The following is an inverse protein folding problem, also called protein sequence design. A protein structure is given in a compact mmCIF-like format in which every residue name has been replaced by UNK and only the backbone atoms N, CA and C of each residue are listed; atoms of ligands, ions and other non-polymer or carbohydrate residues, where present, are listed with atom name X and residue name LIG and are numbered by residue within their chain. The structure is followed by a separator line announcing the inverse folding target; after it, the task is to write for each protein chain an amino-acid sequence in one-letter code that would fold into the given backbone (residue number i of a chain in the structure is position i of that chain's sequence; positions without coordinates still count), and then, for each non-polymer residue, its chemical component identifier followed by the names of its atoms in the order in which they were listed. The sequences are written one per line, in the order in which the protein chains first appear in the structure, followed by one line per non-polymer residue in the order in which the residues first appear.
data_IF_964806462509
#
_entry.id   IF_964806462509
#
_cell.length_a   1.000
_cell.length_b   1.000
_cell.length_c   1.000
_cell.angle_alpha   90.00
_cell.angle_beta   90.00
_cell.angle_gamma   90.00
#
_symmetry.space_group_name_H-M   'P 1'
#
loop_
_entity.id
_entity.type
_entity.pdbx_description
1 polymer ?
#
# COMPACT_ATOMS: atom_id res chain seq x y z
N UNK A 1 19.16 2.39 -15.37
CA UNK A 1 18.32 1.14 -15.57
C UNK A 1 18.46 0.82 -14.30
N UNK A 2 19.51 0.46 -13.27
CA UNK A 2 19.69 -0.16 -12.10
C UNK A 2 18.11 0.26 -11.11
N UNK A 3 17.65 1.58 -11.29
CA UNK A 3 16.63 1.99 -10.72
C UNK A 3 15.21 1.72 -10.85
N UNK A 4 15.23 1.47 -12.22
CA UNK A 4 14.37 1.17 -12.86
C UNK A 4 13.99 -0.24 -12.36
N UNK A 5 15.51 -1.11 -12.80
CA UNK A 5 14.75 -2.45 -11.90
C UNK A 5 14.61 -2.67 -10.44
N UNK A 6 15.27 -1.98 -9.63
CA UNK A 6 15.39 -1.69 -8.41
C UNK A 6 13.81 -1.67 -8.17
N UNK A 7 12.64 -0.47 -8.57
CA UNK A 7 11.44 -0.15 -8.26
C UNK A 7 10.67 -1.38 -8.56
N UNK A 8 10.90 -2.25 -9.81
CA UNK A 8 9.89 -3.01 -10.19
C UNK A 8 10.25 -4.29 -9.52
N UNK A 9 11.41 -4.68 -9.01
CA UNK A 9 11.43 -5.16 -7.93
C UNK A 9 11.05 -5.52 -6.86
N UNK A 10 11.06 -3.89 -5.96
CA UNK A 10 10.25 -3.99 -4.96
C UNK A 10 8.50 -4.02 -4.93
N UNK A 11 8.39 -3.63 -5.87
CA UNK A 11 6.76 -3.69 -6.05
C UNK A 11 6.33 -5.38 -6.25
N UNK A 12 6.95 -5.75 -7.16
CA UNK A 12 7.02 -7.71 -7.73
C UNK A 12 6.81 -8.19 -6.12
N UNK A 13 8.10 -7.31 -5.44
CA UNK A 13 8.25 -8.51 -3.99
C UNK A 13 6.93 -8.27 -3.56
N UNK A 14 6.86 -6.70 -3.03
CA UNK A 14 5.41 -6.69 -1.90
C UNK A 14 3.60 -6.79 -2.69
N UNK A 15 3.71 -7.32 -3.82
CA UNK A 15 2.37 -8.53 -4.67
C UNK A 15 2.84 -9.46 -4.57
N UNK A 16 3.95 -10.42 -4.30
CA UNK A 16 4.11 -11.46 -3.99
C UNK A 16 3.98 -12.29 -2.91
N UNK A 17 4.22 -11.05 -1.69
CA UNK A 17 4.37 -11.58 -0.70
C UNK A 17 2.41 -10.69 0.16
N UNK A 18 1.62 -11.58 -0.11
CA UNK A 18 0.23 -10.95 0.35
C UNK A 18 -0.01 -10.75 1.94
N UNK A 19 -0.55 -9.96 2.33
CA UNK A 19 -0.67 -10.40 3.56
C UNK A 19 -1.18 -11.59 4.34
N UNK A 20 -0.88 -12.64 5.46
CA UNK A 20 -1.77 -14.10 5.15
C UNK A 20 -3.21 -13.68 5.43
N UNK A 21 -4.51 -14.69 4.99
CA UNK A 21 -5.63 -14.45 4.77
C UNK A 21 -6.20 -14.67 6.54
N UNK A 22 -5.54 -15.35 6.87
CA UNK A 22 -5.60 -15.65 8.56
C UNK A 22 -5.54 -14.03 9.59
N UNK A 23 -4.64 -13.29 9.07
CA UNK A 23 -4.76 -12.63 9.90
C UNK A 23 -5.62 -11.40 9.64
N UNK A 24 -6.22 -11.14 8.34
CA UNK A 24 -7.46 -10.62 7.70
C UNK A 24 -8.81 -11.11 8.28
N UNK A 25 -9.39 -12.45 8.46
CA UNK A 25 -10.37 -12.76 8.97
C UNK A 25 -10.07 -12.85 10.71
N UNK A 26 -8.82 -12.97 11.27
CA UNK A 26 -9.05 -12.72 12.66
C UNK A 26 -9.65 -11.21 13.10
N UNK A 27 -8.89 -9.89 12.13
CA UNK A 27 -9.27 -8.82 12.62
C UNK A 27 -10.50 -9.02 12.37
N UNK A 28 -11.17 -9.30 11.68
CA UNK A 28 -12.62 -9.22 11.39
C UNK A 28 -13.38 -9.47 12.16
N UNK A 29 -13.05 -10.77 12.75
CA UNK A 29 -13.65 -12.10 13.41
C UNK A 29 -13.63 -10.77 14.95
N UNK A 30 -12.59 -10.00 15.30
CA UNK A 30 -12.01 -9.27 16.34
C UNK A 30 -13.51 -7.57 16.55
N UNK A 31 -13.48 -7.30 15.24
CA UNK A 31 -14.25 -6.37 15.12
C UNK A 31 -15.72 -7.00 15.40
N UNK A 32 -16.23 -7.54 14.74
CA UNK A 32 -17.31 -8.03 14.88
C UNK A 32 -17.88 -8.54 16.60
N UNK A 33 -17.21 -9.07 16.98
CA UNK A 33 -17.05 -9.44 18.30
C UNK A 33 -17.07 -8.72 18.98
N UNK A 34 -16.49 -7.52 19.27
CA UNK A 34 -16.07 -5.92 19.99
C UNK A 34 -17.30 -5.22 19.65
N UNK A 35 -17.81 -5.18 18.33
CA UNK A 35 -19.45 -4.61 18.30
C UNK A 35 -20.93 -5.47 18.72
N UNK A 36 -20.47 -6.42 18.86
CA UNK A 36 -21.85 -7.63 19.74
C UNK A 36 -21.22 -7.21 21.35
N UNK A 37 -20.03 -7.22 21.77
CA UNK A 37 -19.82 -6.99 23.34
C UNK A 37 -20.71 -5.12 23.32
N UNK A 38 -20.12 -4.57 22.55
CA UNK A 38 -20.22 -3.18 22.78
C UNK A 38 -21.76 -2.51 22.88
N UNK A 39 -22.67 -3.50 21.74
CA UNK A 39 -24.25 -3.75 21.77
C UNK A 39 -25.12 -3.72 22.89
N UNK A 40 -24.42 -5.30 23.65
CA UNK A 40 -24.75 -5.79 24.74
C UNK A 40 -24.61 -4.69 26.06
N UNK A 41 -23.52 -4.51 26.19
CA UNK A 41 -23.11 -3.16 27.44
C UNK A 41 -24.03 -2.09 27.35
N UNK A 42 -24.26 -1.37 26.26
CA UNK A 42 -24.89 -0.14 25.78
C UNK A 42 -26.81 -0.30 25.81
N UNK A 43 -27.16 -1.34 25.49
CA UNK A 43 -28.10 -2.15 25.90
C UNK A 43 -28.32 -1.78 27.30
N UNK A 44 -27.63 -2.40 27.96
CA UNK A 44 -28.21 -2.76 29.20
C UNK A 44 -28.25 -1.07 30.32
N UNK A 45 -27.55 -0.23 29.61
CA UNK A 45 -27.06 0.86 29.71
C UNK A 45 -28.13 1.71 29.49
N UNK A 46 -28.69 1.33 28.59
CA UNK A 46 -30.15 2.23 27.87
C UNK A 46 -31.42 1.54 28.69
N UNK A 47 -31.19 0.54 29.47
CA UNK A 47 -32.57 0.00 29.82
C UNK A 47 -32.31 0.54 31.13
N UNK A 48 -30.91 0.38 32.40
CA UNK A 48 -30.85 1.49 33.41
C UNK A 48 -31.66 2.84 33.21
N UNK A 49 -31.06 3.86 32.33
CA UNK A 49 -31.65 5.31 31.68
C UNK A 49 -32.84 5.27 31.51
N UNK A 50 -33.63 3.98 31.30
CA UNK A 50 -35.17 3.76 30.87
C UNK A 50 -35.98 3.67 32.43
N UNK A 51 -35.31 3.02 33.51
CA UNK A 51 -35.77 2.36 34.26
C UNK A 51 -35.39 3.21 35.63
N UNK A 52 -34.70 4.57 35.44
CA UNK A 52 -34.41 5.03 36.54
C UNK A 52 -35.37 6.39 37.10
N UNK A 53 -35.43 5.96 38.56
CA UNK A 53 -36.60 6.74 39.26
C UNK A 53 -36.41 8.04 38.76
N UNK A 54 -35.55 8.92 38.12
CA UNK A 54 -35.37 10.12 38.12
C UNK A 54 -36.13 10.47 36.89
N UNK A 55 -36.84 9.88 35.83
CA UNK A 55 -37.56 10.42 34.54
C UNK A 55 -36.40 10.09 33.72
N UNK A 56 -36.96 9.93 32.24
CA UNK A 56 -36.53 9.52 31.01
C UNK A 56 -35.54 10.75 30.47
N UNK A 57 -34.07 10.38 30.82
CA UNK A 57 -33.51 11.33 30.33
C UNK A 57 -32.67 10.82 28.79
N UNK A 58 -33.73 11.51 28.20
CA UNK A 58 -33.46 11.55 26.31
C UNK A 58 -32.05 11.63 25.69
N UNK A 59 -31.39 12.93 26.46
CA UNK A 59 -30.08 13.64 25.59
C UNK A 59 -29.07 11.92 26.04
N UNK A 60 -29.49 11.31 27.70
CA UNK A 60 -28.44 10.42 27.72
C UNK A 60 -28.46 9.11 27.07
N UNK A 61 -29.33 8.94 26.88
CA UNK A 61 -29.65 7.97 25.42
C UNK A 61 -29.65 8.16 24.56
N UNK A 62 -29.95 9.03 23.83
CA UNK A 62 -29.19 9.54 22.62
C UNK A 62 -27.98 9.34 22.12
N UNK A 63 -26.79 10.13 23.20
CA UNK A 63 -25.48 10.14 23.19
C UNK A 63 -24.97 8.44 23.58
N UNK A 64 -25.81 7.78 24.03
CA UNK A 64 -25.38 5.97 24.70
C UNK A 64 -25.51 5.43 23.29
N UNK A 65 -26.89 5.51 22.60
CA UNK A 65 -27.02 5.21 20.85
C UNK A 65 -26.18 5.44 20.14
N UNK A 66 -25.51 7.05 20.03
CA UNK A 66 -24.78 7.07 18.93
C UNK A 66 -23.22 6.74 19.62
N UNK A 67 -23.06 6.58 20.29
CA UNK A 67 -22.07 6.20 20.65
C UNK A 67 -21.57 4.67 20.40
N UNK A 68 -22.16 3.96 21.02
CA UNK A 68 -22.79 2.45 20.44
C UNK A 68 -22.66 2.39 18.94
N UNK A 69 -23.17 3.13 18.19
CA UNK A 69 -23.19 2.90 16.53
C UNK A 69 -22.52 3.34 16.08
N UNK A 70 -21.66 4.60 16.66
CA UNK A 70 -20.36 5.70 15.46
C UNK A 70 -18.74 4.79 16.06
N UNK A 71 -18.63 4.07 17.07
CA UNK A 71 -17.45 3.39 17.47
C UNK A 71 -17.39 2.44 16.49
N UNK A 72 -18.28 1.04 16.35
CA UNK A 72 -18.02 0.09 15.65
C UNK A 72 -18.28 0.57 14.06
N UNK A 73 -18.79 1.13 13.81
CA UNK A 73 -19.03 1.82 12.34
C UNK A 73 -17.74 2.62 11.94
N UNK A 74 -17.05 3.28 12.56
CA UNK A 74 -15.49 3.28 12.04
C UNK A 74 -14.54 2.75 12.30
N UNK A 75 -14.74 1.45 13.35
CA UNK A 75 -14.06 0.43 13.42
C UNK A 75 -13.82 -0.60 11.93
N UNK A 76 -15.42 -0.97 11.22
CA UNK A 76 -15.79 -1.57 10.30
C UNK A 76 -15.74 -0.65 9.07
N UNK A 77 -15.91 0.51 8.68
CA UNK A 77 -15.07 1.40 7.75
C UNK A 77 -13.86 1.12 7.68
N UNK A 78 -12.74 1.34 8.68
CA UNK A 78 -11.10 1.55 8.80
C UNK A 78 -10.97 0.16 8.24
N UNK A 79 -11.71 -1.06 8.66
CA UNK A 79 -11.33 -2.51 8.16
C UNK A 79 -11.54 -2.59 7.23
N UNK A 80 -13.17 -1.61 5.91
CA UNK A 80 -13.02 -1.82 4.95
C UNK A 80 -11.81 -1.13 3.93
N UNK A 81 -12.01 -0.07 4.32
CA UNK A 81 -10.27 1.05 4.02
C UNK A 81 -9.20 -0.29 3.53
N UNK A 82 -8.72 -0.69 4.89
CA UNK A 82 -7.75 -1.70 4.94
C UNK A 82 -7.44 -2.82 3.97
N UNK A 83 -9.02 -3.08 3.91
CA UNK A 83 -8.88 -4.74 2.81
C UNK A 83 -8.93 -3.89 1.24
N UNK A 84 -9.16 -2.56 1.12
CA UNK A 84 -9.10 -1.95 -0.16
C UNK A 84 -7.51 -1.45 -0.68
N UNK A 85 -6.88 -1.01 0.29
CA UNK A 85 -5.26 -0.94 0.54
C UNK A 85 -4.57 -1.75 0.91
N UNK A 86 -5.04 -2.72 0.98
CA UNK A 86 -3.94 -4.26 0.65
C UNK A 86 -3.78 -4.62 -0.55
N UNK A 87 -4.33 -4.29 -1.58
CA UNK A 87 -3.83 -4.52 -2.96
C UNK A 87 -4.65 -3.41 -4.16
N UNK A 88 -3.55 -2.48 -4.55
CA UNK A 88 -4.27 -1.33 -5.15
C UNK A 88 -3.76 -1.69 -6.87
N UNK A 89 -3.99 -2.71 -7.36
CA UNK A 89 -4.11 -2.87 -8.22
C UNK A 89 -5.07 -3.81 -8.82
N UNK A 90 -6.12 -4.18 -7.91
CA UNK A 90 -7.07 -4.96 -8.37
C UNK A 90 -8.28 -4.49 -9.08
N UNK A 91 -7.81 -3.11 -9.58
CA UNK A 91 -8.81 -2.04 -10.53
C UNK A 91 -10.03 -1.72 -9.78
N UNK A 92 -10.61 -1.51 -8.81
CA UNK A 92 -11.39 -0.86 -8.21
C UNK A 92 -11.60 0.81 -8.22
N UNK A 93 -12.08 1.22 -7.87
CA UNK A 93 -12.47 2.68 -8.03
C UNK A 93 -11.19 3.37 -7.11
N UNK A 94 -11.03 3.24 -6.39
CA UNK A 94 -10.03 3.92 -5.47
C UNK A 94 -8.32 2.97 -6.07
N UNK A 95 -8.38 2.11 -7.12
CA UNK A 95 -6.95 1.97 -7.03
C UNK A 95 -5.99 2.62 -8.03
N UNK A 96 -4.77 2.01 -8.58
CA UNK A 96 -3.92 2.81 -9.72
C UNK A 96 -4.13 2.21 -11.06
N UNK A 97 -4.86 3.59 -11.51
CA UNK A 97 -4.91 3.27 -13.02
C UNK A 97 -4.28 2.95 -13.91
N UNK A 98 -4.17 2.02 -14.42
CA UNK A 98 -2.94 1.59 -15.33
C UNK A 98 -3.04 2.31 -16.72
N UNK A 99 -4.57 2.64 -17.43
CA UNK A 99 -4.18 3.34 -17.84
C UNK A 99 -3.58 4.87 -18.00
N UNK A 100 -3.66 5.83 -16.90
CA UNK A 100 -2.80 6.81 -16.90
C UNK A 100 -1.36 6.48 -16.69
N UNK A 101 -1.28 5.48 -16.40
CA UNK A 101 -0.08 4.92 -16.39
C UNK A 101 1.05 4.72 -17.53
N UNK A 102 0.16 4.22 -18.55
CA UNK A 102 0.49 3.97 -19.96
C UNK A 102 0.58 5.36 -20.48
N UNK A 103 -0.50 5.83 -20.49
CA UNK A 103 -0.78 7.68 -21.22
C UNK A 103 0.71 8.21 -20.94
N UNK A 104 0.87 8.25 -19.65
CA UNK A 104 2.11 8.79 -19.43
C UNK A 104 3.59 8.32 -19.98
N UNK A 105 3.84 7.06 -20.02
CA UNK A 105 5.08 6.33 -20.38
C UNK A 105 4.70 6.82 -22.24
N UNK A 106 3.46 6.84 -22.86
CA UNK A 106 3.24 7.03 -24.39
C UNK A 106 3.81 8.66 -24.33
N UNK A 107 3.10 9.79 -23.68
CA UNK A 107 3.34 10.88 -23.73
C UNK A 107 5.31 11.03 -23.21
N UNK A 108 5.69 10.63 -22.48
CA UNK A 108 7.20 11.03 -22.07
C UNK A 108 8.07 10.37 -23.52
N UNK A 109 7.68 9.05 -23.47
CA UNK A 109 8.39 8.18 -24.68
C UNK A 109 8.26 9.33 -26.29
N UNK A 110 7.16 10.02 -26.24
CA UNK A 110 7.12 10.79 -27.88
C UNK A 110 7.79 12.37 -27.06
N UNK A 111 8.07 12.64 -26.28
CA UNK A 111 8.53 13.76 -26.35
C UNK A 111 9.89 13.55 -25.69
N UNK A 112 10.71 12.54 -25.47
CA UNK A 112 12.26 11.95 -25.37
C UNK A 112 12.90 12.15 -27.35
N UNK A 113 12.00 11.39 -27.94
CA UNK A 113 11.71 10.97 -29.34
C UNK A 113 11.94 12.74 -29.54
N UNK A 114 11.09 13.05 -29.91
CA UNK A 114 11.21 14.61 -30.00
C UNK A 114 12.25 15.81 -29.73
N UNK A 115 12.57 15.64 -28.23
CA UNK A 115 13.77 15.96 -27.81
C UNK A 115 15.16 15.73 -28.60
N UNK A 116 15.50 14.35 -29.07
CA UNK A 116 15.81 13.81 -29.51
C UNK A 116 16.40 13.99 -31.24
N UNK A 117 15.59 14.50 -31.56
CA UNK A 117 15.32 15.17 -33.39
C UNK A 117 15.41 16.30 -33.52
N UNK A 118 14.99 17.28 -32.25
CA UNK A 118 15.24 19.07 -31.77
C UNK A 118 16.22 19.61 -31.17
N UNK A 119 17.22 18.92 -31.84
CA UNK A 119 18.91 19.39 -30.69
C UNK A 119 19.19 21.02 -31.15
N UNK A 120 19.95 21.36 -29.43
CA UNK A 120 20.33 22.53 -30.12
C UNK A 120 21.30 22.98 -30.70
N UNK A 121 21.30 24.30 -31.48
CA UNK A 121 22.65 24.38 -32.25
C UNK A 121 23.75 23.92 -31.88
N UNK A 122 24.14 24.25 -30.79
CA UNK A 122 25.67 24.00 -29.67
C UNK A 122 25.88 22.72 -29.51
N UNK A 123 25.07 21.22 -30.00
CA UNK A 123 25.41 20.04 -29.96
C UNK A 123 25.09 19.64 -31.43
N UNK A 124 24.64 19.86 -32.40
CA UNK A 124 25.31 20.06 -33.96
C UNK A 124 26.62 19.59 -34.18
N UNK A 125 26.74 18.25 -34.94
CA UNK A 125 28.78 17.81 -34.76
C UNK A 125 29.10 17.32 -33.79
N UNK A 126 28.14 17.05 -32.55
CA UNK A 126 29.08 16.10 -31.47
C UNK A 126 28.32 14.77 -31.81
N UNK A 127 28.47 14.07 -32.45
CA UNK A 127 28.12 12.43 -32.80
C UNK A 127 28.70 11.86 -30.93
N UNK A 128 27.80 11.30 -30.34
CA UNK A 128 27.71 10.58 -28.75
C UNK A 128 28.67 8.97 -29.23
N UNK A 129 30.15 9.18 -29.30
CA UNK A 129 30.62 7.99 -29.69
C UNK A 129 30.19 6.71 -28.67
N UNK A 130 29.39 6.59 -28.56
CA UNK A 130 28.73 5.27 -27.48
C UNK A 130 29.07 5.36 -25.87
N UNK A 131 28.55 5.24 -25.12
CA UNK A 131 28.96 4.78 -23.72
C UNK A 131 30.04 3.74 -23.53
N UNK A 132 31.30 4.51 -23.30
CA UNK A 132 32.64 3.56 -22.49
C UNK A 132 32.48 2.90 -21.62
N UNK A 133 31.51 2.07 -21.15
CA UNK A 133 32.24 1.69 -19.96
C UNK A 133 33.07 2.03 -18.63
N UNK A 134 33.22 3.13 -18.10
CA UNK A 134 34.20 3.44 -17.36
C UNK A 134 34.60 2.50 -16.53
N UNK A 135 35.82 1.24 -17.03
CA UNK A 135 36.89 0.53 -16.70
C UNK A 135 35.65 -1.52 -15.86
N UNK A 136 36.15 -1.96 -15.88
CA UNK A 136 36.11 -3.24 -15.24
C UNK A 136 35.94 -2.57 -14.03
N UNK A 137 34.69 -2.24 -12.74
CA UNK A 137 35.06 -2.62 -11.43
C UNK A 137 35.37 -3.63 -11.06
N UNK A 138 36.66 -4.02 -10.77
CA UNK A 138 37.37 -5.17 -10.49
C UNK A 138 35.84 -6.22 -9.60
N UNK A 139 35.77 -7.04 -10.27
CA UNK A 139 34.59 -8.03 -9.40
C UNK A 139 35.90 -8.49 -8.45
N UNK A 140 35.69 -8.24 -7.34
CA UNK A 140 36.57 -8.91 -6.16
C UNK A 140 37.00 -10.40 -6.35
N UNK A 141 37.71 -10.97 -6.69
CA UNK A 141 38.32 -12.21 -6.93
C UNK A 141 38.05 -12.88 -6.13
N UNK A 142 36.97 -13.91 -6.07
CA UNK A 142 36.57 -14.96 -5.41
C UNK A 142 37.73 -15.59 -4.69
N UNK A 143 38.49 -15.54 -3.65
CA UNK A 143 39.64 -16.44 -3.29
C UNK A 143 39.26 -17.60 -3.70
N UNK A 144 39.94 -18.19 -4.32
CA UNK A 144 39.82 -20.10 -4.60
C UNK A 144 41.04 -20.33 -3.76
N UNK A 145 40.43 -20.24 -2.50
CA UNK A 145 41.66 -21.20 -1.67
C UNK A 145 41.97 -22.95 -2.53
N UNK A 146 43.14 -22.26 -2.43
CA UNK A 146 44.09 -23.25 -2.79
C UNK A 146 44.14 -24.95 -1.85
N UNK A 147 43.53 -25.55 -1.60
CA UNK A 147 43.74 -27.23 -1.44
C UNK A 147 44.86 -27.91 -2.07
N UNK A 148 46.26 -27.32 -1.45
CA UNK A 148 47.02 -27.76 -1.21
C UNK A 148 47.38 -27.33 0.03
N UNK A 149 48.48 -28.37 1.02
CA UNK A 149 48.83 -29.44 0.96
C UNK A 149 49.15 -30.24 2.42
N UNK A 150 48.91 -31.97 2.50
CA UNK A 150 49.54 -32.33 3.14
C UNK A 150 48.84 -32.64 4.62
N UNK A 151 49.45 -34.15 4.98
CA UNK A 151 50.13 -35.05 4.75
C UNK A 151 48.84 -37.23 4.64
#
# INVERSE_FOLDING_TARGET
VEQGRSGISTIQMYIETPIPMAYLHVLGLMVKIHNVFIASLYGLICVMHLAGSHGVNEVAIFRTVLRAFFMPFLYNALLIINGDLTNPFDGDVGDLSFSQFDACIEAESLTLIEASENRPKWMEGRTFTGWKPDAPTARPQMVQKSKTELP
#
